data_IF_402839730844
#
_entry.id   IF_402839730844
#
_cell.length_a   1.000
_cell.length_b   1.000
_cell.length_c   1.000
_cell.angle_alpha   90.00
_cell.angle_beta   90.00
_cell.angle_gamma   90.00
#
_symmetry.space_group_name_H-M   'P 1'
#
loop_
_entity.id
_entity.type
_entity.pdbx_description
1 polymer ?
#
# COMPACT_ATOMS: atom_id res chain seq x y z
N UNK A 1 -1.02 17.90 -11.98
CA UNK A 1 -1.04 16.43 -12.33
C UNK A 1 -2.55 16.29 -12.39
N UNK A 2 -2.72 15.67 -13.76
CA UNK A 2 -4.54 15.58 -13.61
C UNK A 2 -4.80 14.61 -12.81
N UNK A 3 -4.22 13.64 -11.89
CA UNK A 3 -4.30 12.58 -11.35
C UNK A 3 -3.87 12.70 -10.53
N UNK A 4 -3.96 13.56 -8.88
CA UNK A 4 -3.49 13.67 -7.35
C UNK A 4 -3.96 13.39 -6.79
N UNK A 5 -3.73 12.14 -5.73
CA UNK A 5 -4.43 11.66 -4.66
C UNK A 5 -4.49 13.15 -3.60
N UNK A 6 -5.78 13.79 -3.05
CA UNK A 6 -5.60 15.03 -2.06
C UNK A 6 -4.82 14.71 -0.94
N UNK A 7 -5.65 13.78 -0.90
CA UNK A 7 -4.78 13.54 1.09
C UNK A 7 -3.50 13.30 1.36
N UNK A 8 -2.67 12.74 -0.40
CA UNK A 8 -1.16 12.13 0.60
C UNK A 8 -0.31 12.67 -0.29
N UNK A 9 -0.83 13.33 -1.53
CA UNK A 9 -0.65 14.27 -2.69
C UNK A 9 0.22 13.32 -3.71
N UNK A 10 0.43 11.82 -3.82
CA UNK A 10 0.71 11.12 -4.25
C UNK A 10 -0.22 11.46 -5.91
N UNK A 11 0.97 11.32 -7.20
CA UNK A 11 0.41 11.71 -8.69
C UNK A 11 0.81 10.01 -8.77
N UNK A 12 -0.34 10.57 -10.14
CA UNK A 12 -0.87 8.94 -10.81
C UNK A 12 -0.75 9.10 -12.26
N UNK A 13 -0.46 7.99 -13.22
CA UNK A 13 -0.97 8.69 -14.75
C UNK A 13 -2.37 8.21 -15.50
N UNK A 14 -3.25 8.02 -14.05
CA UNK A 14 -4.18 7.55 -14.65
C UNK A 14 -5.49 7.94 -13.78
N UNK A 15 -6.72 8.40 -13.86
CA UNK A 15 -7.94 8.24 -13.03
C UNK A 15 -8.17 7.03 -12.30
N UNK A 16 -8.27 5.91 -12.66
CA UNK A 16 -7.87 4.34 -12.12
C UNK A 16 -7.12 4.23 -11.11
N UNK A 17 -6.39 4.52 -11.28
CA UNK A 17 -5.20 4.39 -10.52
C UNK A 17 -4.71 4.93 -9.10
N UNK A 18 -5.54 6.36 -9.25
CA UNK A 18 -6.08 7.37 -7.80
C UNK A 18 -7.30 6.81 -7.18
N UNK A 19 -8.28 5.91 -7.87
CA UNK A 19 -9.33 5.44 -7.18
C UNK A 19 -8.71 4.56 -6.32
N UNK A 20 -7.85 3.63 -7.23
CA UNK A 20 -7.79 2.59 -6.52
C UNK A 20 -7.07 2.92 -5.37
N UNK A 21 -5.74 3.56 -5.55
CA UNK A 21 -5.59 4.06 -4.56
C UNK A 21 -5.94 4.66 -2.85
N UNK A 22 -7.21 5.35 -3.35
CA UNK A 22 -8.31 5.96 -2.39
C UNK A 22 -8.47 5.02 -1.69
N UNK A 23 -9.30 3.70 -2.61
CA UNK A 23 -10.09 2.97 -2.17
C UNK A 23 -9.30 2.01 -1.19
N UNK A 24 -7.60 1.76 -1.46
CA UNK A 24 -6.76 0.49 -0.86
C UNK A 24 -6.14 0.88 -0.27
N UNK A 25 -5.70 1.87 -0.42
CA UNK A 25 -4.36 2.39 0.34
C UNK A 25 -4.31 3.54 1.22
N UNK A 26 -5.30 4.72 0.73
CA UNK A 26 -5.33 5.79 1.20
C UNK A 26 -6.06 5.81 2.53
N UNK A 27 -5.75 6.15 3.67
CA UNK A 27 -6.45 6.08 4.76
C UNK A 27 -6.86 4.74 4.86
N UNK A 28 -6.86 3.58 4.18
CA UNK A 28 -6.77 2.50 4.85
C UNK A 28 -6.27 1.36 5.53
N UNK A 29 -6.65 0.92 6.82
CA UNK A 29 -5.67 0.81 7.59
C UNK A 29 -4.88 -0.61 7.03
N UNK A 30 -3.60 -1.25 7.32
CA UNK A 30 -3.02 -2.28 7.15
C UNK A 30 -3.71 -3.31 7.56
N UNK A 31 -4.46 -4.56 6.96
CA UNK A 31 -4.63 -5.53 6.70
C UNK A 31 -3.67 -6.97 7.16
N UNK A 32 -2.61 -6.86 6.42
CA UNK A 32 -1.53 -7.69 6.46
C UNK A 32 -0.40 -7.51 7.04
N UNK A 33 -0.30 -8.64 8.40
CA UNK A 33 0.76 -8.70 9.00
C UNK A 33 1.67 -8.74 8.82
N UNK A 34 3.51 -9.28 8.85
CA UNK A 34 3.99 -10.29 8.74
C UNK A 34 3.87 -11.24 9.50
N UNK A 35 3.87 -12.45 9.64
CA UNK A 35 3.98 -13.97 10.18
C UNK A 35 5.54 -14.46 11.15
N UNK A 36 6.11 -13.67 10.11
CA UNK A 36 8.13 -13.88 10.93
C UNK A 36 8.08 -13.87 11.90
N UNK A 37 8.65 -14.35 13.16
CA UNK A 37 8.58 -13.80 14.41
C UNK A 37 9.95 -12.58 14.62
N UNK A 38 9.06 -11.99 15.44
CA UNK A 38 10.13 -10.48 15.71
C UNK A 38 9.39 -9.48 15.01
N UNK A 39 8.38 -9.52 13.91
CA UNK A 39 8.56 -8.69 12.14
C UNK A 39 7.26 -7.96 12.65
N UNK A 40 7.35 -6.94 13.08
CA UNK A 40 6.12 -5.76 13.48
C UNK A 40 5.85 -5.44 11.98
N UNK A 41 6.08 -5.77 10.76
CA UNK A 41 6.09 -5.09 9.26
C UNK A 41 4.67 -5.49 8.97
N UNK A 42 3.60 -4.49 8.98
CA UNK A 42 2.29 -4.37 8.47
C UNK A 42 2.48 -3.81 6.95
N UNK A 43 1.60 -4.26 5.81
CA UNK A 43 1.35 -4.10 4.63
C UNK A 43 -0.61 -3.69 4.55
N UNK A 44 -0.92 -2.42 3.13
CA UNK A 44 -1.94 -2.93 3.07
C UNK A 44 -2.46 -3.46 1.72
N UNK A 45 -1.39 -4.40 0.96
CA UNK A 45 -1.71 -5.18 0.03
C UNK A 45 -0.77 -6.64 0.34
N UNK A 46 -1.52 -7.36 -0.17
CA UNK A 46 -0.59 -8.31 0.18
C UNK A 46 0.56 -8.78 -0.87
N UNK A 47 0.72 -8.40 -2.15
CA UNK A 47 2.10 -8.09 -2.86
C UNK A 47 3.30 -7.57 -1.91
N UNK A 48 2.61 -6.26 -1.53
CA UNK A 48 4.18 -5.63 -0.47
C UNK A 48 3.87 -6.79 0.52
N UNK A 49 3.72 -7.46 1.22
CA UNK A 49 3.74 -8.22 2.31
C UNK A 49 4.74 -9.72 1.65
N UNK A 50 4.11 -9.77 0.64
CA UNK A 50 4.85 -11.36 -0.12
C UNK A 50 6.30 -10.29 -0.29
N UNK A 51 6.24 -9.56 -0.91
CA UNK A 51 8.08 -9.07 -1.21
C UNK A 51 8.66 -8.26 0.03
N UNK A 52 8.13 -8.05 1.05
CA UNK A 52 8.53 -7.96 2.01
C UNK A 52 9.25 -8.77 2.92
N UNK A 53 8.77 -10.07 2.73
CA UNK A 53 9.12 -11.35 3.36
C UNK A 53 10.41 -11.88 2.23
N UNK A 54 10.02 -11.88 1.19
CA UNK A 54 10.88 -12.40 0.14
C UNK A 54 12.94 -11.01 0.26
N UNK A 55 12.17 -10.50 0.71
CA UNK A 55 13.57 -9.47 0.67
C UNK A 55 13.96 -9.10 2.31
N UNK A 56 13.44 -9.41 3.17
CA UNK A 56 13.93 -9.30 4.74
C UNK A 56 14.13 -10.69 5.37
N UNK A 57 13.46 -11.70 4.52
CA UNK A 57 13.17 -13.26 5.78
C UNK A 57 13.57 -14.48 4.32
#
# INVERSE_FOLDING_TARGET
>A
APFACDKCNRKYRSKGAVVYHLHNECGVEPKFCCDYPGCNFKAKQKGNLKRHKIRKH
#
